data_IF_778910075327
#
_entry.id   IF_778910075327
#
_cell.length_a   1.000
_cell.length_b   1.000
_cell.length_c   1.000
_cell.angle_alpha   90.00
_cell.angle_beta   90.00
_cell.angle_gamma   90.00
#
_symmetry.space_group_name_H-M   'P 1'
#
loop_
_entity.id
_entity.type
_entity.pdbx_description
1 polymer ?
#
# COMPACT_ATOMS: atom_id res chain seq x y z
N UNK A 1 5.60 -22.63 -8.98
CA UNK A 1 4.14 -22.05 -9.16
C UNK A 1 3.90 -20.72 -10.17
N UNK A 2 2.61 -20.79 -10.90
CA UNK A 2 2.16 -19.65 -11.68
C UNK A 2 2.24 -18.09 -10.84
N UNK A 3 2.86 -17.03 -11.45
CA UNK A 3 2.66 -15.66 -9.84
C UNK A 3 1.41 -15.00 -10.93
N UNK A 4 0.83 -15.34 -11.94
CA UNK A 4 -0.20 -14.68 -12.41
C UNK A 4 -2.05 -14.87 -11.82
N UNK A 5 -1.22 -16.40 -11.48
CA UNK A 5 -2.61 -16.74 -10.41
C UNK A 5 -2.75 -16.20 -9.26
N UNK A 6 -1.62 -16.45 -8.38
CA UNK A 6 -1.31 -16.17 -7.18
C UNK A 6 -1.97 -14.50 -7.32
N UNK A 7 -1.83 -13.89 -8.01
CA UNK A 7 -2.28 -12.03 -7.87
C UNK A 7 -3.88 -12.95 -7.65
N UNK A 8 -4.30 -13.04 -8.71
CA UNK A 8 -5.88 -13.44 -8.66
C UNK A 8 -6.31 -14.06 -7.67
N UNK A 9 -5.47 -15.31 -7.24
CA UNK A 9 -6.37 -16.23 -5.95
C UNK A 9 -6.14 -15.17 -5.02
N UNK A 10 -5.54 -14.00 -4.97
CA UNK A 10 -5.12 -13.17 -3.64
C UNK A 10 -6.05 -11.98 -3.71
N UNK A 11 -6.81 -11.78 -4.73
CA UNK A 11 -7.75 -10.28 -4.95
C UNK A 11 -7.07 -9.42 -5.85
N UNK A 12 -6.18 -9.39 -6.79
CA UNK A 12 -5.75 -8.66 -7.20
C UNK A 12 -6.45 -8.63 -8.99
N UNK A 13 -6.22 -7.68 -9.32
CA UNK A 13 -6.91 -7.58 -10.78
C UNK A 13 -5.84 -6.78 -12.04
N UNK A 14 -5.25 -7.51 -13.14
CA UNK A 14 -4.84 -6.76 -14.02
C UNK A 14 -5.51 -5.62 -14.73
N UNK A 15 -4.42 -4.54 -14.56
CA UNK A 15 -5.38 -3.45 -15.26
C UNK A 15 -5.02 -3.12 -16.66
N UNK A 16 -4.06 -4.02 -17.48
CA UNK A 16 -3.66 -3.92 -18.36
C UNK A 16 -4.58 -4.79 -19.54
N UNK A 17 -5.76 -5.38 -18.65
CA UNK A 17 -6.76 -6.13 -19.50
C UNK A 17 -7.80 -5.84 -19.58
N UNK A 18 -9.00 -5.75 -20.78
CA UNK A 18 -10.00 -5.46 -21.20
C UNK A 18 -10.16 -3.62 -20.74
N UNK A 19 -11.12 -3.46 -19.94
CA UNK A 19 -11.54 -1.65 -19.05
C UNK A 19 -11.64 -2.36 -17.73
N UNK A 20 -10.39 -2.59 -17.56
CA UNK A 20 -10.34 -3.05 -15.72
C UNK A 20 -9.74 -1.52 -15.40
N UNK A 21 -8.79 -0.77 -16.05
CA UNK A 21 -8.00 0.49 -15.62
C UNK A 21 -9.53 1.36 -15.63
N UNK A 22 -10.32 1.64 -16.50
CA UNK A 22 -11.22 2.50 -16.64
C UNK A 22 -12.14 2.58 -15.34
N UNK A 23 -12.66 0.79 -14.74
CA UNK A 23 -12.69 0.72 -13.98
C UNK A 23 -12.66 1.41 -12.43
N UNK A 24 -11.03 1.32 -12.37
CA UNK A 24 -10.41 1.11 -11.55
C UNK A 24 -9.71 2.88 -11.77
N UNK A 25 -10.76 3.76 -12.40
CA UNK A 25 -10.52 5.01 -12.51
C UNK A 25 -8.86 5.73 -12.70
N UNK A 26 -8.15 4.71 -13.22
CA UNK A 26 -6.81 4.72 -13.35
C UNK A 26 -6.54 5.09 -15.18
N UNK A 27 -6.45 6.29 -15.77
CA UNK A 27 -5.62 6.29 -17.27
C UNK A 27 -4.21 5.74 -17.41
N UNK A 28 -4.43 4.61 -18.26
CA UNK A 28 -2.77 3.96 -18.66
C UNK A 28 -2.02 5.06 -19.28
N UNK A 29 -2.74 5.84 -19.95
CA UNK A 29 -1.67 6.71 -20.48
C UNK A 29 -0.95 8.11 -19.63
N UNK A 30 -0.73 7.49 -18.14
CA UNK A 30 -0.39 8.72 -17.56
C UNK A 30 0.80 7.86 -17.04
N UNK A 31 0.74 6.26 -17.19
CA UNK A 31 1.96 5.07 -16.86
C UNK A 31 2.91 5.42 -17.74
N UNK A 32 1.90 5.09 -19.21
CA UNK A 32 2.87 4.91 -20.74
C UNK A 32 1.98 5.33 -21.58
N UNK A 33 2.74 5.43 -22.36
CA UNK A 33 2.27 6.14 -23.90
C UNK A 33 1.18 4.93 -24.41
N UNK A 34 -0.06 4.85 -24.59
CA UNK A 34 -0.57 3.84 -24.81
C UNK A 34 -0.14 3.86 -25.99
N UNK A 35 0.15 4.00 -27.13
CA UNK A 35 0.52 3.36 -28.63
C UNK A 35 2.17 2.81 -28.54
N UNK A 36 2.68 2.45 -27.29
CA UNK A 36 4.07 1.78 -26.80
C UNK A 36 4.33 1.45 -25.56
N UNK A 37 3.41 0.61 -25.12
CA UNK A 37 3.50 -0.73 -23.85
C UNK A 37 5.07 -1.03 -23.64
N UNK A 38 5.96 -0.36 -22.95
CA UNK A 38 7.18 -0.64 -22.37
C UNK A 38 7.38 -2.44 -22.58
N UNK A 39 8.57 -3.11 -23.27
CA UNK A 39 9.19 -4.39 -23.31
C UNK A 39 8.99 -5.05 -22.16
N UNK A 40 9.65 -4.27 -20.70
CA UNK A 40 9.78 -5.11 -19.80
C UNK A 40 8.33 -4.90 -18.91
N UNK A 41 7.40 -4.21 -19.19
CA UNK A 41 6.31 -4.37 -18.17
C UNK A 41 5.68 -5.36 -19.05
N UNK A 42 5.27 -6.31 -17.75
CA UNK A 42 4.45 -7.88 -17.84
C UNK A 42 3.22 -7.40 -17.64
N UNK A 43 2.91 -6.46 -16.52
CA UNK A 43 1.53 -6.58 -15.59
C UNK A 43 1.36 -5.17 -14.86
N UNK A 44 0.20 -4.97 -14.63
CA UNK A 44 0.07 -3.92 -13.44
C UNK A 44 -1.07 -4.62 -12.78
N UNK A 45 -0.81 -4.58 -11.51
CA UNK A 45 -1.92 -5.59 -10.99
C UNK A 45 -2.09 -4.64 -9.82
N UNK A 46 -3.85 -4.23 -9.49
CA UNK A 46 -4.48 -3.52 -8.41
C UNK A 46 -5.16 -4.64 -7.51
N UNK A 47 -5.14 -4.38 -6.37
CA UNK A 47 -6.14 -4.83 -5.44
C UNK A 47 -7.07 -4.63 -5.10
N UNK A 48 -8.29 -5.49 -4.96
CA UNK A 48 -9.86 -5.40 -4.84
C UNK A 48 -10.23 -4.13 -4.17
N UNK A 49 -9.17 -3.66 -3.15
CA UNK A 49 -9.65 -2.45 -2.43
C UNK A 49 -8.94 -1.14 -2.91
N UNK A 50 -8.21 -1.48 -3.67
CA UNK A 50 -7.68 0.06 -4.72
C UNK A 50 -6.59 0.34 -3.66
N UNK A 51 -6.11 -0.20 -3.02
CA UNK A 51 -4.80 0.47 -2.38
C UNK A 51 -3.50 -0.04 -2.50
N UNK A 52 -3.09 -0.54 -2.85
CA UNK A 52 -2.18 -1.47 -3.46
C UNK A 52 -2.03 -1.67 -5.08
N UNK A 53 -0.63 -1.59 -5.62
CA UNK A 53 -0.24 -1.42 -7.02
C UNK A 53 1.03 -2.01 -7.05
N UNK A 54 0.67 -3.38 -7.96
CA UNK A 54 2.06 -4.30 -8.06
C UNK A 54 2.50 -3.66 -9.50
N UNK A 55 3.83 -2.94 -10.36
CA UNK A 55 4.10 -3.18 -11.72
C UNK A 55 4.71 -4.59 -11.98
N UNK A 56 4.62 -5.40 -11.89
CA UNK A 56 5.33 -6.97 -12.58
C UNK A 56 6.48 -6.34 -14.24
N UNK A 57 7.74 -6.26 -13.91
CA UNK A 57 8.69 -6.31 -14.55
C UNK A 57 9.77 -6.97 -14.74
N UNK A 58 10.23 -7.57 -16.09
CA UNK A 58 11.34 -8.43 -16.76
C UNK A 58 12.49 -7.61 -16.18
N UNK A 59 13.06 -7.92 -15.52
CA UNK A 59 14.71 -7.59 -14.63
C UNK A 59 15.55 -7.61 -15.36
N UNK A 60 15.84 -8.95 -16.68
CA UNK A 60 16.67 -9.17 -17.74
C UNK A 60 16.41 -8.42 -19.21
N UNK A 61 15.88 -7.40 -18.95
CA UNK A 61 15.53 -6.30 -20.59
C UNK A 61 16.28 -5.28 -19.89
N UNK A 62 17.09 -4.75 -19.28
CA UNK A 62 18.00 -3.93 -19.01
C UNK A 62 18.58 -3.74 -17.75
N UNK A 63 19.88 -3.74 -17.15
CA UNK A 63 20.45 -3.35 -15.74
C UNK A 63 19.63 -2.85 -14.68
N UNK A 64 19.27 -3.61 -13.59
CA UNK A 64 18.43 -3.73 -12.23
C UNK A 64 18.38 -2.20 -11.90
N UNK A 65 18.98 -1.31 -11.61
CA UNK A 65 19.35 0.39 -11.43
C UNK A 65 19.24 0.71 -12.10
N UNK A 66 18.98 1.01 -13.46
CA UNK A 66 19.02 1.18 -14.15
C UNK A 66 16.93 1.01 -14.91
N UNK A 67 16.64 -0.06 -14.69
CA UNK A 67 15.13 -0.25 -14.42
C UNK A 67 14.34 0.28 -13.59
N UNK A 68 15.27 0.09 -12.03
CA UNK A 68 14.52 0.59 -11.44
C UNK A 68 14.18 2.48 -11.22
N UNK A 69 15.21 3.50 -11.42
CA UNK A 69 15.39 4.12 -11.49
C UNK A 69 14.33 4.66 -12.91
N UNK A 70 13.96 4.51 -13.95
CA UNK A 70 13.20 4.65 -14.92
C UNK A 70 12.03 4.18 -14.55
N UNK A 71 11.67 3.42 -13.84
CA UNK A 71 10.00 3.28 -13.07
C UNK A 71 9.99 3.95 -12.47
N UNK A 72 10.66 4.21 -11.65
CA UNK A 72 10.30 5.42 -10.15
C UNK A 72 10.06 6.78 -10.63
N UNK A 73 10.78 6.79 -11.81
CA UNK A 73 10.90 8.21 -12.08
C UNK A 73 9.23 7.90 -12.92
N UNK A 74 8.65 7.13 -13.83
CA UNK A 74 7.58 7.23 -14.22
C UNK A 74 6.33 7.02 -12.95
N UNK A 75 6.54 6.55 -12.11
CA UNK A 75 5.68 6.46 -11.08
C UNK A 75 5.47 7.53 -10.37
N UNK A 76 6.77 8.77 -10.00
CA UNK A 76 6.60 9.98 -9.87
C UNK A 76 5.63 10.62 -10.74
N UNK A 77 5.77 10.63 -12.04
CA UNK A 77 5.11 11.54 -13.09
C UNK A 77 3.51 10.96 -12.98
N UNK A 78 2.98 9.74 -12.96
CA UNK A 78 2.09 9.47 -12.71
C UNK A 78 1.36 9.73 -11.39
N UNK A 79 1.58 9.78 -10.21
CA UNK A 79 1.49 10.24 -8.63
C UNK A 79 0.89 11.43 -8.92
N UNK A 80 2.10 12.45 -9.91
CA UNK A 80 1.83 13.87 -9.96
C UNK A 80 0.61 14.40 -10.91
N UNK A 81 0.88 13.94 -11.33
CA UNK A 81 -0.52 13.96 -13.25
C UNK A 81 -2.12 13.79 -11.94
N UNK A 82 -1.85 12.89 -11.63
CA UNK A 82 -2.99 12.20 -10.56
C UNK A 82 -3.42 12.38 -8.95
N UNK A 83 -2.09 13.55 -8.27
CA UNK A 83 -2.56 14.07 -7.39
C UNK A 83 -3.83 14.70 -6.56
N UNK A 84 -4.80 14.57 -7.77
CA UNK A 84 -5.82 15.20 -6.93
C UNK A 84 -7.28 14.24 -6.62
N UNK A 85 -6.66 12.83 -7.66
CA UNK A 85 -7.66 11.23 -7.65
C UNK A 85 -7.43 10.96 -6.26
N UNK A 86 -8.76 10.81 -5.79
CA UNK A 86 -8.96 10.53 -4.49
C UNK A 86 -8.26 8.52 -4.41
N UNK A 87 -8.89 7.72 -5.37
CA UNK A 87 -8.09 6.28 -5.99
C UNK A 87 -6.90 6.60 -5.80
N UNK A 88 -6.32 7.36 -6.59
CA UNK A 88 -4.35 7.56 -6.78
C UNK A 88 -3.91 7.82 -5.94
N UNK A 89 -4.47 8.43 -4.42
CA UNK A 89 -4.04 9.34 -3.21
C UNK A 89 -3.73 8.19 -2.48
N UNK A 90 -4.85 6.92 -2.25
CA UNK A 90 -4.94 5.70 -1.49
C UNK A 90 -3.20 5.02 -2.33
N UNK A 91 -2.97 5.22 -3.43
CA UNK A 91 -2.14 4.00 -3.84
C UNK A 91 -0.49 4.45 -3.39
N UNK A 92 -0.32 6.07 -3.50
CA UNK A 92 0.80 6.39 -3.31
C UNK A 92 2.00 6.34 -2.18
N UNK A 93 1.61 5.16 -1.38
CA UNK A 93 2.64 4.87 -0.92
C UNK A 93 2.37 3.46 -0.61
N UNK A 94 2.04 2.35 -1.64
CA UNK A 94 1.56 1.35 -1.96
C UNK A 94 2.05 0.76 -2.81
N UNK A 95 3.05 1.22 -3.61
CA UNK A 95 3.35 0.47 -5.41
C UNK A 95 4.32 0.05 -4.84
N UNK A 96 4.29 -1.42 -5.62
CA UNK A 96 5.31 -2.58 -5.57
C UNK A 96 5.99 -2.94 -6.85
N UNK A 97 7.21 -2.15 -7.40
CA UNK A 97 7.73 -2.71 -8.36
C UNK A 97 8.37 -4.41 -7.81
N UNK A 98 7.82 -5.42 -8.80
CA UNK A 98 7.87 -6.62 -8.88
C UNK A 98 9.02 -7.30 -9.76
N UNK A 99 10.47 -7.14 -9.29
CA UNK A 99 11.05 -7.77 -10.59
C UNK A 99 11.38 -8.81 -10.83
N UNK A 100 11.02 -9.42 -12.19
CA UNK A 100 11.28 -10.79 -12.51
C UNK A 100 13.04 -11.04 -12.94
N UNK A 101 13.86 -11.88 -12.83
CA UNK A 101 15.09 -12.14 -12.84
C UNK A 101 15.31 -13.41 -12.88
N UNK A 102 15.92 -13.96 -14.47
CA UNK A 102 16.00 -15.15 -14.58
C UNK A 102 17.38 -15.66 -14.04
N UNK A 103 18.23 -14.92 -13.99
CA UNK A 103 19.82 -14.65 -13.96
C UNK A 103 20.26 -15.34 -12.44
N UNK A 104 21.29 -16.22 -12.29
CA UNK A 104 21.93 -17.01 -10.77
C UNK A 104 21.60 -16.08 -9.32
N UNK A 105 22.07 -14.77 -9.56
CA UNK A 105 21.70 -14.26 -8.63
C UNK A 105 21.50 -12.55 -8.82
N UNK A 106 20.07 -12.25 -8.47
CA UNK A 106 19.73 -11.46 -8.53
C UNK A 106 20.42 -9.87 -7.32
N UNK A 107 20.50 -8.99 -8.01
CA UNK A 107 20.94 -7.51 -7.32
C UNK A 107 19.86 -6.86 -6.62
N UNK A 108 19.71 -7.62 -5.09
CA UNK A 108 19.05 -6.90 -4.19
C UNK A 108 19.29 -5.48 -3.48
N UNK A 109 20.02 -5.33 -3.93
CA UNK A 109 20.51 -3.54 -3.34
C UNK A 109 19.47 -3.05 -3.08
N UNK A 110 18.70 -2.72 -4.34
CA UNK A 110 17.17 -1.57 -4.39
C UNK A 110 15.93 -2.16 -3.48
N UNK A 111 16.00 -2.82 -3.34
CA UNK A 111 14.96 -3.38 -2.28
C UNK A 111 15.05 -2.63 -0.77
N UNK A 112 15.65 -2.00 -0.07
CA UNK A 112 15.81 -1.18 0.53
C UNK A 112 15.79 0.22 0.41
N UNK A 113 15.73 0.79 -1.09
CA UNK A 113 15.18 2.18 -1.50
C UNK A 113 13.57 2.36 -1.70
N UNK A 114 13.21 2.59 -0.33
CA UNK A 114 11.55 3.01 -0.25
C UNK A 114 11.08 4.07 -0.93
N UNK A 115 12.20 5.35 -0.96
CA UNK A 115 11.27 6.63 -1.50
C UNK A 115 10.51 6.85 -2.37
N UNK A 116 10.39 5.59 -3.33
CA UNK A 116 9.05 6.10 -4.35
C UNK A 116 8.80 5.00 -4.79
N UNK A 117 8.47 3.99 -4.97
CA UNK A 117 8.03 2.99 -4.28
C UNK A 117 9.04 1.33 -3.87
N UNK A 118 8.33 0.42 -3.10
CA UNK A 118 8.80 -0.87 -2.70
C UNK A 118 9.32 -1.29 -3.84
N UNK A 119 10.31 -2.17 -4.06
CA UNK A 119 10.91 -2.64 -4.79
C UNK A 119 11.55 -4.62 -4.03
N UNK A 120 11.04 -5.57 -5.11
CA UNK A 120 10.71 -6.86 -4.89
C UNK A 120 11.81 -7.71 -5.88
N UNK A 121 12.47 -8.28 -5.51
CA UNK A 121 13.74 -9.03 -6.62
C UNK A 121 13.68 -10.02 -6.66
N UNK A 122 12.26 -10.83 -7.75
CA UNK A 122 12.96 -12.74 -7.31
C UNK A 122 13.18 -13.02 -8.47
N UNK A 123 13.99 -14.92 -8.07
CA UNK A 123 13.92 -15.62 -9.11
C UNK A 123 12.72 -15.98 -9.75
N UNK A 124 12.78 -15.75 -10.95
CA UNK A 124 11.41 -16.71 -12.10
C UNK A 124 12.10 -17.11 -13.34
N UNK A 125 11.48 -17.83 -13.81
CA UNK A 125 11.31 -18.00 -15.12
C UNK A 125 10.14 -17.54 -16.03
N UNK A 126 10.57 -17.10 -16.92
CA UNK A 126 9.52 -16.78 -18.03
C UNK A 126 9.09 -17.68 -18.95
N UNK A 127 8.35 -18.44 -18.84
CA UNK A 127 7.74 -19.28 -20.04
C UNK A 127 7.40 -18.80 -21.01
N UNK A 128 6.49 -17.82 -20.74
CA UNK A 128 6.01 -16.49 -21.81
C UNK A 128 5.65 -15.44 -21.30
N UNK A 129 4.84 -14.22 -21.65
CA UNK A 129 4.92 -12.80 -21.07
C UNK A 129 3.83 -13.09 -20.18
N UNK A 130 2.77 -14.45 -20.06
CA UNK A 130 1.73 -14.06 -19.20
C UNK A 130 1.62 -15.91 -18.33
N UNK A 131 2.80 -16.30 -18.43
CA UNK A 131 3.15 -17.27 -17.26
C UNK A 131 4.46 -17.54 -17.53
N UNK A 132 4.54 -16.99 -15.81
CA UNK A 132 5.88 -17.07 -15.11
C UNK A 132 5.66 -17.76 -13.90
N UNK A 133 6.98 -18.72 -13.99
CA UNK A 133 7.11 -19.47 -13.18
C UNK A 133 8.16 -18.93 -12.12
N UNK A 134 7.68 -19.39 -10.68
CA UNK A 134 8.36 -18.88 -9.66
C UNK A 134 9.07 -20.66 -9.19
N UNK A 135 10.32 -20.85 -8.33
CA UNK A 135 10.57 -21.87 -8.09
C UNK A 135 9.86 -21.53 -6.49
N UNK A 136 9.67 -23.12 -6.27
CA UNK A 136 8.94 -23.40 -4.50
C UNK A 136 9.38 -22.38 -3.29
N UNK A 137 10.89 -22.39 -3.74
CA UNK A 137 11.98 -21.59 -2.46
C UNK A 137 12.09 -20.29 -2.45
N UNK A 138 11.39 -19.76 -3.59
CA UNK A 138 11.81 -18.30 -3.38
C UNK A 138 10.17 -17.62 -3.25
N UNK A 139 10.06 -17.85 -1.32
CA UNK A 139 8.80 -17.55 -0.51
C UNK A 139 8.55 -15.99 -0.88
N UNK A 140 7.64 -15.76 -1.82
CA UNK A 140 7.36 -14.26 -1.95
C UNK A 140 6.28 -14.06 -0.48
N UNK A 141 6.85 -13.29 0.67
CA UNK A 141 6.00 -12.58 1.71
C UNK A 141 4.88 -11.83 0.84
N UNK A 142 3.96 -11.77 -0.05
CA UNK A 142 3.73 -10.83 -0.67
C UNK A 142 2.59 -9.65 0.83
N UNK A 143 3.02 -8.32 0.85
CA UNK A 143 3.08 -7.83 2.26
C UNK A 143 1.86 -7.72 2.63
N UNK A 144 0.42 -7.99 2.16
CA UNK A 144 -0.37 -8.55 2.85
C UNK A 144 -1.32 -9.96 2.66
N UNK A 145 -1.20 -10.49 3.26
CA UNK A 145 -2.26 -11.60 3.12
C UNK A 145 -3.31 -11.45 2.89
N UNK A 146 -4.58 -10.46 1.93
CA UNK A 146 -5.52 -10.86 1.76
C UNK A 146 -6.34 -12.10 3.05
N UNK A 147 -6.41 -11.54 3.93
CA UNK A 147 -7.23 -12.98 5.40
C UNK A 147 -8.33 -12.86 4.92
N UNK A 148 -9.00 -13.85 4.36
CA UNK A 148 -10.59 -13.87 3.59
C UNK A 148 -11.31 -13.25 4.87
N UNK A 149 -12.05 -12.29 4.61
CA UNK A 149 -13.10 -11.61 6.11
C UNK A 149 -13.58 -12.89 6.80
N UNK A 150 -14.02 -13.83 6.14
CA UNK A 150 -14.32 -15.25 7.31
C UNK A 150 -13.24 -15.90 7.61
N UNK A 151 -12.43 -15.82 7.47
CA UNK A 151 -10.76 -16.45 8.37
C UNK A 151 -10.56 -15.87 9.95
N UNK A 152 -11.13 -14.36 9.82
CA UNK A 152 -10.95 -13.57 10.60
C UNK A 152 -12.55 -13.54 11.73
N UNK A 153 -12.31 -14.65 12.54
CA UNK A 153 -12.99 -14.51 13.90
C UNK A 153 -12.05 -13.69 14.85
N UNK A 154 -13.04 -12.46 15.12
CA UNK A 154 -12.23 -12.22 16.29
C UNK A 154 -12.62 -12.44 17.62
N UNK A 155 -11.48 -12.83 18.60
CA UNK A 155 -11.47 -13.51 19.47
C UNK A 155 -12.62 -12.68 21.12
N UNK A 156 -13.74 -13.24 20.78
CA UNK A 156 -14.68 -12.89 21.90
C UNK A 156 -14.05 -11.96 22.93
N UNK A 157 -13.37 -12.74 23.72
CA UNK A 157 -12.17 -12.34 25.13
C UNK A 157 -11.63 -10.88 25.02
N UNK A 158 -11.08 -11.25 23.81
CA UNK A 158 -10.32 -9.51 22.97
C UNK A 158 -11.34 -8.70 22.82
N UNK A 159 -11.95 -8.63 21.96
CA UNK A 159 -13.29 -8.39 21.98
C UNK A 159 -14.17 -7.58 23.06
N UNK A 160 -14.36 -8.32 24.22
CA UNK A 160 -14.87 -8.52 25.53
C UNK A 160 -14.29 -6.90 26.08
N UNK A 161 -12.92 -7.35 26.43
CA UNK A 161 -11.33 -6.97 27.12
C UNK A 161 -11.50 -5.43 26.12
N UNK A 162 -11.42 -5.36 25.03
CA UNK A 162 -11.53 -3.73 24.93
C UNK A 162 -12.63 -2.89 24.83
N UNK A 163 -14.32 -3.59 25.17
CA UNK A 163 -15.35 -3.08 25.23
C UNK A 163 -15.06 -2.81 26.68
N UNK A 164 -14.58 -2.94 27.68
CA UNK A 164 -14.28 -2.86 28.55
C UNK A 164 -13.25 -1.91 29.49
N UNK A 165 -12.16 -1.52 28.24
CA UNK A 165 -11.88 -0.43 28.34
C UNK A 165 -12.36 0.95 27.86
N UNK A 166 -13.26 1.01 27.17
CA UNK A 166 -14.26 2.10 26.34
C UNK A 166 -14.89 2.43 27.42
N UNK A 167 -14.87 4.10 27.39
CA UNK A 167 -15.77 4.41 28.86
C UNK A 167 -17.06 4.39 28.53
N UNK A 168 -18.24 4.33 29.39
CA UNK A 168 -19.37 4.26 29.52
C UNK A 168 -19.76 6.00 29.82
N UNK A 169 -19.22 6.96 29.90
CA UNK A 169 -19.75 7.92 30.38
C UNK A 169 -19.79 8.82 29.24
N UNK A 170 -20.90 9.19 28.99
CA UNK A 170 -21.57 9.89 27.71
C UNK A 170 -20.80 11.12 27.42
N UNK A 171 -20.47 11.98 28.86
CA UNK A 171 -19.00 12.99 28.32
C UNK A 171 -17.87 12.79 27.72
N UNK A 172 -17.39 12.04 28.09
CA UNK A 172 -16.23 11.21 27.57
C UNK A 172 -16.02 10.27 26.34
N UNK A 173 -17.50 9.89 25.84
CA UNK A 173 -17.79 9.28 24.69
C UNK A 173 -17.69 10.83 23.65
N UNK A 174 -18.65 11.70 24.15
CA UNK A 174 -18.67 12.94 23.55
C UNK A 174 -17.11 13.91 23.06
N UNK A 175 -16.91 13.40 23.97
CA UNK A 175 -15.26 14.05 23.80
C UNK A 175 -14.18 13.65 22.97
N UNK A 176 -14.29 12.27 22.86
CA UNK A 176 -13.38 11.23 21.94
C UNK A 176 -14.36 11.12 20.33
N UNK A 177 -14.69 11.56 20.29
CA UNK A 177 -15.79 11.87 18.70
C UNK A 177 -15.88 13.10 18.16
N UNK A 178 -15.01 13.89 19.16
CA UNK A 178 -15.29 15.48 18.70
C UNK A 178 -14.06 16.12 17.61
N UNK A 179 -14.41 15.87 16.35
CA UNK A 179 -13.59 16.27 15.59
C UNK A 179 -12.74 17.88 15.93
N UNK A 180 -11.22 17.59 16.26
CA UNK A 180 -10.07 18.56 16.98
C UNK A 180 -9.41 18.72 15.71
N UNK A 181 -8.93 20.22 15.56
CA UNK A 181 -8.08 21.04 14.42
C UNK A 181 -7.10 21.16 15.45
N UNK A 182 -5.93 20.38 15.75
CA UNK A 182 -4.88 20.13 16.01
C UNK A 182 -3.65 21.46 16.43
N UNK A 183 -4.12 22.12 17.63
CA UNK A 183 -3.08 23.88 17.47
C UNK A 183 -1.70 23.14 17.52
N UNK A 184 -1.03 24.41 16.30
CA UNK A 184 0.11 24.21 16.77
C UNK A 184 0.55 24.94 18.13
N UNK A 185 1.80 24.55 18.85
CA UNK A 185 2.21 24.95 20.26
C UNK A 185 2.74 26.21 20.17
N UNK A 186 1.98 27.21 20.27
CA UNK A 186 2.77 28.62 20.46
C UNK A 186 2.49 29.26 21.97
N UNK A 187 2.95 29.89 22.55
CA UNK A 187 3.37 30.91 23.99
C UNK A 187 3.14 31.73 23.86
N UNK A 188 1.55 32.43 24.14
CA UNK A 188 1.07 33.86 24.10
C UNK A 188 0.81 33.98 25.84
N UNK A 189 1.64 34.92 26.25
CA UNK A 189 1.50 35.74 27.94
C UNK A 189 1.91 34.51 28.87
N UNK A 190 2.73 33.41 28.85
CA UNK A 190 3.12 32.91 29.66
C UNK A 190 1.92 31.45 29.20
N UNK A 191 1.22 31.50 28.66
CA UNK A 191 0.40 29.89 28.50
C UNK A 191 0.64 29.19 27.15
N UNK A 192 0.82 28.23 27.28
CA UNK A 192 0.65 27.52 25.91
C UNK A 192 -0.67 26.96 25.32
N UNK A 193 -1.09 27.41 24.11
CA UNK A 193 -2.02 27.06 23.23
C UNK A 193 -2.14 25.49 23.16
N UNK A 194 -2.91 25.02 23.71
CA UNK A 194 -3.12 23.31 23.99
C UNK A 194 -4.69 23.06 22.78
N UNK A 195 -4.28 21.95 22.53
CA UNK A 195 -5.91 20.89 22.02
C UNK A 195 -7.01 21.07 22.18
N UNK A 196 -6.74 20.17 24.42
CA UNK A 196 -7.51 20.00 25.01
C UNK A 196 -7.60 21.17 25.87
N UNK A 197 -8.68 21.37 26.30
CA UNK A 197 -8.79 22.15 27.72
C UNK A 197 -8.45 21.41 29.07
N UNK A 198 -8.13 22.31 29.97
CA UNK A 198 -7.72 21.89 31.10
C UNK A 198 -8.77 20.70 31.61
N UNK A 199 -9.49 21.10 31.77
CA UNK A 199 -10.95 20.15 32.15
C UNK A 199 -11.16 19.04 31.48
N UNK A 200 -11.18 18.79 29.84
CA UNK A 200 -10.91 17.90 29.03
C UNK A 200 -9.95 17.11 29.43
N UNK A 201 -8.36 17.51 29.93
CA UNK A 201 -7.41 16.93 30.25
C UNK A 201 -7.46 16.00 31.36
N UNK A 202 -8.04 16.60 32.52
CA UNK A 202 -8.55 16.07 33.50
C UNK A 202 -9.57 14.87 33.42
N UNK A 203 -10.88 15.05 32.70
CA UNK A 203 -11.78 14.01 32.15
C UNK A 203 -10.50 12.74 31.71
N UNK A 204 -9.82 13.12 30.68
CA UNK A 204 -9.39 11.99 30.17
C UNK A 204 -8.01 11.02 31.39
N UNK A 205 -7.65 11.65 32.31
CA UNK A 205 -6.29 11.36 32.79
C UNK A 205 -7.23 10.46 34.32
N UNK A 206 -8.50 10.64 34.33
CA UNK A 206 -9.10 10.66 35.14
C UNK A 206 -9.80 8.86 34.86
N UNK A 207 -10.26 9.08 33.58
CA UNK A 207 -10.55 7.84 32.61
C UNK A 207 -9.37 6.99 32.62
N UNK A 208 -8.22 7.28 32.23
CA UNK A 208 -7.27 6.70 32.47
C UNK A 208 -6.72 6.12 33.92
N UNK A 209 -6.69 6.77 35.01
CA UNK A 209 -6.36 6.41 36.31
C UNK A 209 -7.74 4.91 36.81
N UNK A 210 -8.93 4.94 36.07
CA UNK A 210 -9.83 4.11 35.89
C UNK A 210 -9.83 3.04 35.84
N UNK A 211 -9.10 2.82 34.50
CA UNK A 211 -8.70 1.29 33.47
C UNK A 211 -7.55 0.70 34.08
#
# INVERSE_FOLDING_TARGET
MILQNEFKNNGYEDILVGDVANQCEINLSDVFEQSQKPKELLGIFISKERDELFLLLDGNHQEINSLCDYWDDRIRVFIIINGKSKVISKLKYNIVQLIIYSGNTPDKSREGNLQMSRKIIIKGHMIDENQIEINDDEAIELPFHMISADEFVPDKGQVNRLRQLIPEEKNLLELMEKKRIKTIKKERNGVFDKTFKVQEYEMIKEWLEKC
#
